data_IF_754916164073
#
_entry.id   IF_754916164073
#
_cell.length_a   1.000
_cell.length_b   1.000
_cell.length_c   1.000
_cell.angle_alpha   90.00
_cell.angle_beta   90.00
_cell.angle_gamma   90.00
#
_symmetry.space_group_name_H-M   'P 1'
#
loop_
_entity.id
_entity.type
_entity.pdbx_description
1 polymer ?
#
# COMPACT_ATOMS: atom_id res chain seq x y z
N UNK A 1 6.17 12.66 1.55
CA UNK A 1 6.09 14.37 1.07
C UNK A 1 6.28 14.51 -0.65
N UNK A 2 6.13 13.58 -1.22
CA UNK A 2 6.49 13.85 -2.70
C UNK A 2 4.81 14.16 -3.21
N UNK A 3 3.89 13.60 -2.63
CA UNK A 3 2.29 13.45 -3.08
C UNK A 3 1.83 14.97 -3.30
N UNK A 4 2.12 15.55 -1.52
CA UNK A 4 1.76 16.31 -1.11
C UNK A 4 2.41 17.78 -1.92
N UNK A 5 3.40 18.06 -2.16
CA UNK A 5 4.67 18.61 -3.54
C UNK A 5 3.70 18.82 -4.94
N UNK A 6 3.20 17.18 -5.56
CA UNK A 6 2.64 17.40 -6.48
C UNK A 6 1.32 17.38 -6.96
N UNK A 7 0.49 17.57 -5.67
CA UNK A 7 -0.67 18.46 -5.21
C UNK A 7 -0.43 19.55 -5.41
N UNK A 8 0.15 20.37 -4.81
CA UNK A 8 0.18 21.84 -5.17
C UNK A 8 0.75 22.32 -5.99
N UNK A 9 1.94 21.63 -6.87
CA UNK A 9 2.11 21.84 -8.22
C UNK A 9 0.97 21.47 -9.50
N UNK A 10 -0.21 20.29 -9.14
CA UNK A 10 -1.23 20.75 -10.17
C UNK A 10 -1.74 21.65 -9.94
N UNK A 11 -2.24 22.40 -8.48
CA UNK A 11 -3.17 23.21 -8.20
C UNK A 11 -2.57 24.57 -8.39
N UNK A 12 -1.15 24.93 -8.69
CA UNK A 12 -0.59 25.74 -8.94
C UNK A 12 -0.45 25.94 -10.48
N UNK A 13 -0.35 25.06 -11.11
CA UNK A 13 -0.65 25.09 -12.78
C UNK A 13 -2.09 24.94 -13.21
N UNK A 14 -3.06 24.58 -12.81
CA UNK A 14 -4.35 25.23 -12.85
C UNK A 14 -4.65 26.52 -12.51
N UNK A 15 -4.20 27.00 -11.41
CA UNK A 15 -4.61 28.66 -11.78
C UNK A 15 -3.88 29.56 -12.56
N UNK A 16 -2.70 28.89 -12.99
CA UNK A 16 -1.94 29.72 -13.88
C UNK A 16 -2.46 29.25 -15.13
N UNK A 17 -3.29 28.44 -15.44
CA UNK A 17 -3.97 28.34 -17.01
C UNK A 17 -5.27 28.86 -16.95
N UNK A 18 -6.10 28.80 -15.94
CA UNK A 18 -7.02 29.49 -15.76
C UNK A 18 -7.32 31.12 -15.85
N UNK A 19 -5.61 31.68 -15.25
CA UNK A 19 -5.11 33.17 -15.76
C UNK A 19 -4.17 33.25 -16.79
N UNK A 20 -4.62 32.12 -17.98
CA UNK A 20 -4.04 32.14 -19.19
C UNK A 20 -2.68 32.33 -19.19
N UNK A 21 -1.68 32.43 -18.27
CA UNK A 21 -0.39 32.45 -18.20
C UNK A 21 0.46 30.95 -17.88
N UNK A 22 -0.48 29.48 -18.00
CA UNK A 22 -0.02 28.37 -18.33
C UNK A 22 -1.03 28.11 -19.58
N UNK A 23 -0.28 26.51 -20.16
CA UNK A 23 -0.72 25.84 -21.09
C UNK A 23 -1.22 24.77 -20.55
N UNK A 24 -2.14 23.83 -21.57
CA UNK A 24 -2.70 22.65 -20.99
C UNK A 24 -1.93 21.58 -21.04
N UNK A 25 -0.83 21.66 -21.48
CA UNK A 25 -0.12 20.81 -21.56
C UNK A 25 0.76 20.56 -20.18
N UNK A 26 1.33 21.91 -19.28
CA UNK A 26 1.52 21.77 -18.58
C UNK A 26 0.66 20.77 -17.03
N UNK A 27 -0.44 21.27 -16.95
CA UNK A 27 -2.00 20.98 -15.92
C UNK A 27 -1.36 19.55 -16.51
N UNK A 28 -1.82 18.66 -17.87
CA UNK A 28 -1.59 17.39 -17.89
C UNK A 28 -0.55 16.78 -17.18
N UNK A 29 0.78 17.13 -17.94
CA UNK A 29 1.72 16.93 -16.74
C UNK A 29 2.01 16.68 -15.26
N UNK A 30 1.53 17.83 -14.98
CA UNK A 30 1.40 17.49 -13.29
C UNK A 30 0.50 16.62 -13.33
N UNK A 31 -0.97 16.45 -13.59
CA UNK A 31 -1.49 15.42 -13.37
C UNK A 31 -1.22 13.97 -13.67
N UNK A 32 -0.49 13.70 -14.72
CA UNK A 32 0.84 12.62 -14.65
C UNK A 32 1.07 12.19 -13.66
N UNK A 33 2.44 12.65 -13.25
CA UNK A 33 3.71 12.89 -12.19
C UNK A 33 2.75 12.75 -10.84
N UNK A 34 1.75 13.35 -10.43
CA UNK A 34 0.57 12.95 -9.64
C UNK A 34 0.04 11.61 -9.47
N UNK A 35 -0.46 11.66 -10.63
CA UNK A 35 -0.72 9.90 -10.48
C UNK A 35 0.50 8.60 -10.55
N UNK A 36 1.26 9.05 -11.15
CA UNK A 36 3.28 8.21 -10.85
C UNK A 36 3.17 8.24 -9.09
N UNK A 37 3.61 9.70 -8.31
CA UNK A 37 3.73 9.93 -7.55
C UNK A 37 2.82 8.62 -6.50
N UNK A 38 1.48 8.46 -6.66
CA UNK A 38 0.03 7.74 -6.23
C UNK A 38 0.68 6.44 -6.15
N UNK A 39 0.81 5.69 -7.12
CA UNK A 39 1.29 4.85 -7.82
C UNK A 39 2.48 4.00 -7.03
N UNK A 40 3.34 5.07 -6.95
CA UNK A 40 4.61 4.57 -6.01
C UNK A 40 4.29 4.25 -4.65
N UNK A 41 3.83 5.69 -4.02
CA UNK A 41 3.01 5.39 -2.90
C UNK A 41 2.97 3.99 -2.24
N UNK A 42 2.11 3.72 -2.95
CA UNK A 42 1.20 2.55 -2.72
C UNK A 42 2.05 1.34 -3.23
N UNK A 43 3.04 1.27 -4.08
CA UNK A 43 3.87 -0.40 -4.38
C UNK A 43 5.06 -0.52 -3.29
N UNK A 44 5.31 1.16 -2.34
CA UNK A 44 6.31 1.16 -1.53
C UNK A 44 5.61 1.01 -0.23
N UNK A 45 3.95 0.99 0.11
CA UNK A 45 3.48 0.39 1.22
C UNK A 45 3.31 -1.09 0.95
N UNK A 46 2.97 -1.43 0.27
CA UNK A 46 3.13 -3.12 -0.70
C UNK A 46 4.60 -4.06 -0.48
N UNK A 47 5.52 -3.05 -0.81
CA UNK A 47 6.92 -3.51 -0.72
C UNK A 47 6.90 -3.54 0.96
N UNK A 48 6.71 -2.50 1.69
CA UNK A 48 6.94 -2.59 3.24
C UNK A 48 6.48 -3.86 3.77
N UNK A 49 5.04 -3.64 3.61
CA UNK A 49 4.68 -4.87 4.21
C UNK A 49 5.28 -6.65 4.30
N UNK A 50 5.84 -6.47 2.39
CA UNK A 50 6.11 -8.06 1.98
C UNK A 50 7.69 -8.26 2.58
N UNK A 51 8.32 -6.76 3.41
CA UNK A 51 9.27 -6.75 3.65
C UNK A 51 9.29 -6.74 5.39
N UNK A 52 8.45 -6.50 5.80
CA UNK A 52 8.01 -6.89 7.56
C UNK A 52 7.50 -8.49 7.06
N UNK A 53 7.01 -9.15 6.16
CA UNK A 53 6.19 -10.42 6.55
C UNK A 53 7.61 -11.63 6.29
N UNK A 54 8.42 -10.87 5.43
CA UNK A 54 9.83 -11.49 5.22
C UNK A 54 10.95 -11.35 6.35
N UNK A 55 11.12 -10.34 7.16
CA UNK A 55 11.45 -10.18 8.30
C UNK A 55 10.95 -11.16 9.26
N UNK A 56 9.86 -11.16 9.85
CA UNK A 56 9.37 -12.12 10.67
C UNK A 56 9.12 -13.31 10.02
N UNK A 57 9.61 -13.77 9.00
CA UNK A 57 9.63 -15.05 8.25
C UNK A 57 11.38 -15.37 8.51
N UNK A 58 12.31 -14.61 8.44
CA UNK A 58 13.75 -14.51 8.92
C UNK A 58 13.95 -14.65 9.96
N UNK A 59 13.34 -14.14 11.11
CA UNK A 59 13.89 -14.46 12.44
C UNK A 59 13.20 -15.62 12.91
N UNK A 60 12.47 -16.37 12.05
CA UNK A 60 12.30 -17.61 13.17
C UNK A 60 10.30 -17.33 13.82
N UNK A 61 10.02 -16.25 13.88
CA UNK A 61 8.79 -15.78 14.36
C UNK A 61 7.61 -16.20 13.52
N UNK A 62 7.98 -16.44 12.66
CA UNK A 62 6.55 -17.35 12.10
C UNK A 62 5.60 -18.02 12.13
N UNK A 63 6.55 -18.85 13.29
CA UNK A 63 5.79 -19.82 13.87
C UNK A 63 4.87 -19.60 15.17
N UNK A 64 5.86 -18.36 15.78
CA UNK A 64 5.22 -18.18 17.32
C UNK A 64 3.76 -16.95 16.43
N UNK A 65 3.90 -16.24 15.79
CA UNK A 65 3.20 -14.98 14.90
C UNK A 65 2.14 -15.79 14.57
N UNK A 66 1.66 -17.07 13.93
CA UNK A 66 0.87 -17.78 13.57
C UNK A 66 0.72 -19.09 14.42
N UNK A 67 1.32 -19.03 15.44
CA UNK A 67 0.91 -19.92 16.83
C UNK A 67 0.79 -21.36 16.20
N UNK A 68 1.74 -21.61 15.21
CA UNK A 68 2.32 -22.86 14.98
C UNK A 68 2.84 -23.77 16.11
N UNK A 69 2.78 -24.52 16.87
CA UNK A 69 3.29 -25.39 17.64
C UNK A 69 4.02 -26.96 16.49
N UNK A 70 4.47 -27.08 16.61
CA UNK A 70 5.77 -28.19 16.24
C UNK A 70 4.87 -29.44 16.68
N UNK A 71 4.94 -29.72 18.47
CA UNK A 71 4.19 -30.75 19.05
C UNK A 71 3.19 -31.23 18.63
N UNK A 72 1.89 -29.70 18.24
CA UNK A 72 0.96 -29.80 17.04
C UNK A 72 0.66 -30.75 16.19
N UNK A 73 1.93 -30.65 15.68
CA UNK A 73 2.01 -31.16 14.03
C UNK A 73 2.76 -32.64 14.03
N UNK A 74 3.41 -33.06 15.26
CA UNK A 74 3.51 -34.26 15.32
C UNK A 74 2.98 -34.75 16.03
N UNK A 75 2.11 -34.29 16.95
CA UNK A 75 0.65 -35.42 17.40
C UNK A 75 -0.89 -35.74 16.37
N UNK A 76 0.06 -34.84 14.94
CA UNK A 76 -1.62 -34.69 13.88
C UNK A 76 -2.77 -34.25 14.19
N UNK A 77 -3.00 -33.29 15.70
CA UNK A 77 -3.67 -32.35 16.11
C UNK A 77 -3.60 -31.24 15.80
N UNK A 78 -5.18 -30.44 14.93
CA UNK A 78 -4.97 -28.81 15.29
C UNK A 78 -5.81 -28.34 15.85
N UNK A 79 -5.82 -28.10 17.46
CA UNK A 79 -6.80 -27.16 17.87
C UNK A 79 -7.28 -25.77 18.06
N UNK A 80 -6.94 -25.61 16.84
CA UNK A 80 -7.48 -23.98 16.27
C UNK A 80 -8.35 -24.40 15.31
N UNK A 81 -9.74 -22.81 15.34
CA UNK A 81 -10.79 -23.16 14.40
C UNK A 81 -10.07 -22.25 13.12
N UNK A 82 -10.40 -22.97 11.77
CA UNK A 82 -10.44 -21.52 10.57
C UNK A 82 -10.50 -20.36 10.86
N UNK A 83 -9.71 -19.83 10.58
CA UNK A 83 -9.49 -18.26 10.39
C UNK A 83 -10.64 -17.47 9.77
N UNK A 84 -11.37 -16.48 10.19
CA UNK A 84 -12.45 -16.55 10.03
C UNK A 84 -12.47 -15.60 8.57
N UNK A 85 -13.22 -15.76 7.03
CA UNK A 85 -12.97 -14.98 6.21
C UNK A 85 -13.22 -14.03 6.18
N UNK A 86 -12.12 -13.12 5.68
CA UNK A 86 -12.08 -11.30 5.98
C UNK A 86 -13.28 -11.15 5.10
N UNK A 87 -14.04 -10.58 6.22
CA UNK A 87 -15.49 -9.51 5.60
C UNK A 87 -15.45 -9.15 4.65
N UNK A 88 -15.69 -9.44 3.41
CA UNK A 88 -15.66 -8.70 1.97
C UNK A 88 -16.74 -7.52 3.00
N UNK A 89 -16.42 -6.68 2.78
CA UNK A 89 -16.98 -5.03 3.15
C UNK A 89 -17.54 -4.65 1.70
N UNK A 90 -18.75 -5.60 1.48
CA UNK A 90 -19.81 -5.44 0.23
C UNK A 90 -20.10 -3.71 0.58
N UNK A 91 -19.65 -2.98 -0.56
CA UNK A 91 -19.82 -1.12 -0.33
C UNK A 91 -21.32 -1.66 -1.24
N UNK A 92 -22.89 -1.34 -0.53
CA UNK A 92 -23.30 -1.49 -0.88
C UNK A 92 -23.86 0.72 -1.34
#
# INVERSE_FOLDING_TARGET
KARVLQEQTLEAEQKKYALGASTIFFVIQAQRDLAQARSTEVAAASQYMKAKVQLDSATGRTLEANNISIEEALEGRVSRPPSALPAVLQQE
#
